data_IF_130630038742
#
_entry.id   IF_130630038742
#
_cell.length_a   1.000
_cell.length_b   1.000
_cell.length_c   1.000
_cell.angle_alpha   90.00
_cell.angle_beta   90.00
_cell.angle_gamma   90.00
#
_symmetry.space_group_name_H-M   'P 1'
#
loop_
_entity.id
_entity.type
_entity.pdbx_description
1 polymer ?
#
# COMPACT_ATOMS: atom_id res chain seq x y z
N UNK A 1 -28.94 -11.63 13.34
CA UNK A 1 -27.88 -11.88 13.00
C UNK A 1 -27.08 -11.20 11.99
N UNK A 2 -26.08 -10.13 12.68
CA UNK A 2 -25.39 -9.69 11.88
C UNK A 2 -24.30 -10.36 11.36
N UNK A 3 -23.69 -10.55 9.94
CA UNK A 3 -23.09 -11.33 9.61
C UNK A 3 -21.47 -10.63 9.99
N UNK A 4 -20.45 -11.23 10.65
CA UNK A 4 -19.49 -10.40 10.59
C UNK A 4 -18.57 -10.38 9.21
N UNK A 5 -18.41 -9.39 9.17
CA UNK A 5 -16.96 -9.21 8.35
C UNK A 5 -15.94 -10.28 8.29
N UNK A 6 -16.14 -11.05 7.17
CA UNK A 6 -15.21 -11.99 6.47
C UNK A 6 -13.73 -11.63 6.14
N UNK A 7 -12.86 -11.29 6.63
CA UNK A 7 -11.15 -10.66 6.27
C UNK A 7 -10.47 -12.16 6.43
N UNK A 8 -9.60 -11.49 5.24
CA UNK A 8 -7.84 -12.47 5.02
C UNK A 8 -7.20 -11.79 6.17
N UNK A 9 -7.19 -10.09 5.88
CA UNK A 9 -6.24 -9.71 7.08
C UNK A 9 -6.37 -9.75 8.16
N UNK A 10 -5.57 -9.56 9.40
CA UNK A 10 -5.73 -9.84 10.85
C UNK A 10 -6.70 -8.14 10.83
N UNK A 11 -7.33 -8.07 12.30
CA UNK A 11 -7.95 -7.26 12.46
C UNK A 11 -7.09 -5.79 13.69
N UNK A 12 -5.66 -6.46 13.32
CA UNK A 12 -4.97 -5.50 14.13
C UNK A 12 -4.68 -4.06 13.68
N UNK A 13 -4.65 -3.34 15.04
CA UNK A 13 -4.58 -1.68 14.89
C UNK A 13 -3.11 -1.81 13.95
N UNK A 14 -1.87 -2.27 13.87
CA UNK A 14 -1.03 -2.18 13.46
C UNK A 14 0.09 -3.46 13.73
N UNK A 15 1.13 -3.73 12.56
CA UNK A 15 1.68 -4.43 12.09
C UNK A 15 3.48 -3.67 12.44
N UNK A 16 4.35 -4.81 12.29
CA UNK A 16 5.63 -4.73 12.17
C UNK A 16 6.55 -5.51 11.61
N UNK A 17 7.38 -5.29 10.53
CA UNK A 17 8.09 -6.24 9.56
C UNK A 17 9.65 -5.96 10.38
N UNK A 18 11.01 -6.15 10.77
CA UNK A 18 11.96 -6.45 11.22
C UNK A 18 13.05 -7.48 11.69
N UNK A 19 14.68 -7.26 10.85
CA UNK A 19 15.08 -8.64 12.07
C UNK A 19 15.13 -8.40 13.38
N UNK A 20 14.80 -7.46 13.98
CA UNK A 20 15.25 -6.99 15.14
C UNK A 20 13.87 -6.82 15.57
N UNK A 21 13.27 -7.80 16.49
CA UNK A 21 12.08 -7.67 17.39
C UNK A 21 11.84 -6.73 17.84
N UNK A 22 12.84 -5.31 18.41
CA UNK A 22 12.17 -4.14 19.32
C UNK A 22 11.58 -3.12 18.58
N UNK A 23 12.48 -3.50 17.08
CA UNK A 23 12.02 -2.19 15.97
C UNK A 23 10.87 -2.99 14.99
N UNK A 24 10.55 -4.12 15.22
CA UNK A 24 9.07 -4.56 14.54
C UNK A 24 8.10 -4.45 15.82
N UNK A 25 8.56 -4.16 16.84
CA UNK A 25 7.26 -3.58 17.69
C UNK A 25 6.88 -2.02 17.79
N UNK A 26 8.05 -1.43 17.53
CA UNK A 26 8.20 0.11 17.61
C UNK A 26 7.14 0.36 16.56
N UNK A 27 7.52 -0.27 15.09
CA UNK A 27 6.65 0.29 13.70
C UNK A 27 4.98 -0.31 13.78
N UNK A 28 4.78 -1.49 14.60
CA UNK A 28 3.46 -2.09 15.35
C UNK A 28 2.96 -0.54 16.27
N UNK A 29 3.44 -0.39 16.75
CA UNK A 29 2.73 0.52 17.68
C UNK A 29 2.74 1.95 16.74
N UNK A 30 3.54 2.40 15.94
CA UNK A 30 3.76 3.57 15.31
C UNK A 30 2.30 3.44 14.34
N UNK A 31 1.85 2.38 13.65
CA UNK A 31 1.43 1.94 12.85
C UNK A 31 -0.45 2.81 13.46
N UNK A 32 -0.16 1.64 14.37
CA UNK A 32 -1.12 1.83 15.72
C UNK A 32 -1.71 3.16 16.40
N UNK A 33 -0.82 4.21 16.32
CA UNK A 33 -0.99 5.51 16.31
C UNK A 33 -1.22 6.36 15.12
N UNK A 34 -0.72 5.85 14.39
CA UNK A 34 -1.55 6.33 12.63
C UNK A 34 -3.00 6.07 12.58
N UNK A 35 -3.23 5.04 12.65
CA UNK A 35 -4.41 4.53 12.90
C UNK A 35 -5.40 5.01 13.18
N UNK A 36 -4.88 5.40 14.81
CA UNK A 36 -6.08 6.11 15.96
C UNK A 36 -5.95 7.68 15.66
N UNK A 37 -5.30 8.14 14.93
CA UNK A 37 -5.25 9.78 14.30
C UNK A 37 -6.08 9.67 12.95
N UNK A 38 -5.76 8.93 11.92
CA UNK A 38 -6.79 8.76 10.83
C UNK A 38 -8.32 7.88 11.14
N UNK A 39 -8.73 7.51 12.45
CA UNK A 39 -9.83 7.20 13.00
C UNK A 39 -10.68 8.53 13.27
N UNK A 40 -9.80 8.98 14.22
CA UNK A 40 -10.04 10.26 14.84
C UNK A 40 -10.94 11.30 13.87
N UNK A 41 -9.59 11.72 12.51
CA UNK A 41 -9.93 12.59 12.00
C UNK A 41 -10.95 12.59 10.80
N UNK A 42 -11.11 11.58 10.18
CA UNK A 42 -11.53 11.04 9.19
C UNK A 42 -12.85 11.18 8.85
N UNK A 43 -13.73 11.29 10.42
CA UNK A 43 -15.12 11.18 10.14
C UNK A 43 -14.97 12.92 11.10
N UNK A 44 -14.58 13.73 11.22
CA UNK A 44 -14.59 14.78 12.41
C UNK A 44 -14.94 16.05 11.12
N UNK A 45 -15.11 17.52 11.57
CA UNK A 45 -15.72 18.27 10.78
C UNK A 45 -14.09 18.88 10.38
N UNK A 46 -13.19 18.45 10.73
CA UNK A 46 -11.71 18.13 10.60
C UNK A 46 -11.15 17.72 9.08
N UNK A 47 -12.13 17.05 8.63
CA UNK A 47 -11.48 15.90 8.03
C UNK A 47 -10.71 16.54 6.21
N UNK A 48 -11.46 17.38 6.09
CA UNK A 48 -11.05 18.50 4.79
C UNK A 48 -9.57 19.17 4.97
N UNK A 49 -9.54 19.61 6.35
CA UNK A 49 -8.45 19.88 6.64
C UNK A 49 -6.97 19.47 6.16
N UNK A 50 -7.34 17.80 6.39
CA UNK A 50 -6.12 16.68 5.63
C UNK A 50 -6.40 16.26 4.40
N UNK A 51 -6.99 17.23 3.72
CA UNK A 51 -7.38 15.89 1.94
C UNK A 51 -8.47 14.92 2.29
N UNK A 52 -8.94 14.71 3.55
CA UNK A 52 -9.79 13.28 3.11
C UNK A 52 -10.94 13.14 2.31
N UNK A 53 -11.41 14.45 1.93
CA UNK A 53 -12.15 14.45 1.39
C UNK A 53 -11.87 14.30 -0.44
N UNK A 54 -10.48 14.54 -0.66
CA UNK A 54 -10.11 13.78 -1.80
C UNK A 54 -9.65 12.23 -1.83
N UNK A 55 -9.04 11.97 -0.26
CA UNK A 55 -8.13 10.66 -0.40
C UNK A 55 -8.70 10.50 0.96
N UNK A 56 -10.17 9.30 1.04
CA UNK A 56 -10.71 9.21 2.42
C UNK A 56 -9.63 7.79 2.79
N UNK A 57 -8.81 7.37 2.33
CA UNK A 57 -7.88 6.50 3.26
C UNK A 57 -6.76 6.65 4.18
N UNK A 58 -6.32 6.31 4.73
CA UNK A 58 -4.90 6.63 5.89
C UNK A 58 -3.92 6.89 4.88
N UNK A 59 -3.54 6.74 3.30
CA UNK A 59 -2.19 6.42 2.61
C UNK A 59 -1.82 7.92 2.80
N UNK A 60 -0.66 7.94 3.02
CA UNK A 60 0.40 8.85 3.27
C UNK A 60 0.26 9.72 4.46
N UNK A 61 -0.08 8.53 5.59
CA UNK A 61 0.15 8.80 7.06
C UNK A 61 1.22 7.93 7.40
N UNK A 62 1.67 8.90 8.58
CA UNK A 62 3.06 8.49 9.14
C UNK A 62 2.85 8.73 10.51
N UNK A 63 3.24 7.91 11.24
CA UNK A 63 3.30 8.34 12.92
C UNK A 63 4.53 8.00 13.02
N UNK A 64 5.40 9.02 13.57
CA UNK A 64 7.05 8.60 14.50
C UNK A 64 6.74 9.29 16.20
N UNK A 65 7.50 7.95 16.97
CA UNK A 65 7.46 8.02 18.00
C UNK A 65 8.53 9.19 18.85
N UNK A 66 9.59 10.24 17.56
CA UNK A 66 10.76 10.31 18.25
C UNK A 66 10.41 12.00 18.11
N UNK A 67 11.97 12.64 18.70
CA UNK A 67 11.39 14.12 18.77
C UNK A 67 11.30 14.80 17.08
N UNK A 68 11.86 14.39 16.60
CA UNK A 68 12.40 14.86 15.19
C UNK A 68 10.97 15.01 13.99
N UNK A 69 10.22 15.61 13.70
CA UNK A 69 8.76 15.42 12.90
C UNK A 69 9.32 14.92 11.17
N UNK A 70 10.79 15.46 10.63
CA UNK A 70 10.91 15.10 9.76
C UNK A 70 10.80 13.56 9.34
N UNK A 71 11.39 13.04 10.16
CA UNK A 71 11.24 11.25 10.10
C UNK A 71 9.89 10.61 9.90
N UNK A 72 8.72 11.73 10.10
CA UNK A 72 7.57 11.41 9.84
C UNK A 72 7.12 11.60 8.65
N UNK A 73 6.96 13.07 8.71
CA UNK A 73 6.91 13.48 7.07
C UNK A 73 7.61 12.56 5.60
N UNK A 74 8.95 12.27 5.94
CA UNK A 74 9.73 11.94 4.76
C UNK A 74 8.85 10.13 4.66
N UNK A 75 8.82 9.20 5.97
CA UNK A 75 7.94 8.36 5.39
C UNK A 75 6.30 8.59 4.53
N UNK A 76 5.36 9.39 5.54
CA UNK A 76 4.32 9.77 4.30
C UNK A 76 4.47 10.55 2.87
N UNK A 77 5.80 11.19 2.86
CA UNK A 77 6.05 11.14 1.30
C UNK A 77 5.79 10.16 0.33
N UNK A 78 6.83 9.22 0.84
CA UNK A 78 7.15 7.96 0.85
C UNK A 78 6.01 7.60 0.41
N UNK A 79 5.34 7.06 1.22
CA UNK A 79 3.96 6.32 0.72
C UNK A 79 3.05 7.11 0.02
N UNK A 80 2.65 8.30 -0.06
CA UNK A 80 2.18 8.99 -0.71
C UNK A 80 2.74 9.11 -2.41
N UNK A 81 3.61 8.99 -2.63
CA UNK A 81 4.40 8.55 -4.02
C UNK A 81 4.47 7.18 -4.35
N UNK A 82 4.28 6.02 -3.32
CA UNK A 82 3.96 4.33 -3.72
C UNK A 82 3.05 4.62 -4.22
N UNK A 83 1.65 5.21 -3.40
CA UNK A 83 0.04 5.12 -4.57
C UNK A 83 0.28 5.55 -5.48
N UNK A 84 0.77 7.10 -5.78
CA UNK A 84 0.41 7.97 -6.58
C UNK A 84 1.13 7.55 -7.84
N UNK A 85 2.21 6.66 -7.94
CA UNK A 85 2.80 6.00 -9.10
C UNK A 85 2.26 4.28 -9.30
N UNK A 86 1.16 4.31 -8.02
CA UNK A 86 0.81 2.42 -8.51
C UNK A 86 -0.06 2.89 -9.32
N UNK A 87 -1.44 4.05 -8.79
CA UNK A 87 -2.49 4.19 -9.72
C UNK A 87 -2.32 5.34 -10.87
N UNK A 88 -1.08 5.61 -11.23
CA UNK A 88 -1.19 6.22 -12.24
C UNK A 88 -0.55 5.28 -13.55
N UNK A 89 0.54 4.53 -12.76
CA UNK A 89 1.07 3.47 -13.27
C UNK A 89 -0.22 2.44 -14.00
N UNK A 90 -0.80 1.99 -13.56
CA UNK A 90 -2.06 1.09 -13.14
C UNK A 90 -2.94 1.72 -14.81
N UNK A 91 -3.26 2.94 -14.41
CA UNK A 91 -4.05 3.96 -15.66
C UNK A 91 -3.34 4.02 -16.56
N UNK A 92 -2.17 3.82 -17.09
CA UNK A 92 -1.32 4.05 -18.23
C UNK A 92 -0.81 5.58 -18.22
N UNK A 93 -0.40 5.67 -17.18
CA UNK A 93 -0.08 7.48 -17.18
C UNK A 93 1.45 7.65 -16.43
N UNK A 94 1.90 6.56 -16.36
CA UNK A 94 2.87 6.20 -15.36
C UNK A 94 3.70 5.16 -16.67
N UNK A 95 5.10 5.19 -16.78
CA UNK A 95 5.87 4.21 -17.45
C UNK A 95 6.75 3.66 -16.29
N UNK A 96 6.41 2.08 -16.62
CA UNK A 96 6.92 0.99 -15.34
C UNK A 96 8.17 0.18 -16.33
N UNK A 97 9.45 0.39 -15.62
CA UNK A 97 10.33 -0.66 -16.11
C UNK A 97 10.70 -1.73 -15.30
N UNK A 98 10.78 -3.02 -16.05
CA UNK A 98 11.42 -3.81 -15.79
C UNK A 98 13.13 -3.90 -14.93
N UNK A 99 12.79 -4.57 -13.61
CA UNK A 99 14.45 -4.04 -13.16
C UNK A 99 14.71 -5.94 -12.35
N UNK A 100 16.14 -5.95 -12.50
CA UNK A 100 16.94 -7.34 -11.91
C UNK A 100 16.48 -6.99 -10.46
N UNK A 101 16.63 -7.94 -10.03
CA UNK A 101 15.80 -8.46 -8.58
C UNK A 101 17.08 -9.34 -7.78
N UNK A 102 17.53 -9.78 -6.84
CA UNK A 102 18.67 -9.87 -6.66
C UNK A 102 17.67 -11.18 -5.48
N UNK A 103 16.62 -11.56 -5.49
CA UNK A 103 15.49 -12.75 -4.88
C UNK A 103 15.47 -13.29 -5.77
N UNK A 104 15.81 -14.52 -5.74
CA UNK A 104 15.44 -16.31 -6.72
C UNK A 104 13.68 -16.26 -6.83
N UNK A 105 13.29 -16.25 -7.90
CA UNK A 105 12.13 -16.30 -8.50
C UNK A 105 11.19 -14.88 -8.36
N UNK A 106 11.62 -13.75 -8.15
CA UNK A 106 11.04 -12.61 -8.06
C UNK A 106 11.22 -11.53 -9.05
N UNK A 107 10.36 -11.11 -9.59
CA UNK A 107 10.67 -10.16 -10.50
C UNK A 107 9.79 -8.71 -9.62
N UNK A 108 10.49 -7.25 -10.62
CA UNK A 108 10.34 -6.44 -9.95
C UNK A 108 9.88 -5.25 -11.24
N UNK A 109 9.07 -4.12 -10.80
CA UNK A 109 8.58 -3.07 -12.00
C UNK A 109 9.29 -1.92 -11.29
N UNK A 110 9.70 -1.27 -11.61
CA UNK A 110 10.42 0.35 -11.13
C UNK A 110 9.47 1.30 -12.16
N UNK A 111 9.03 2.28 -11.09
CA UNK A 111 8.57 3.22 -11.37
C UNK A 111 8.98 4.60 -10.83
N UNK A 112 9.33 5.36 -11.68
CA UNK A 112 9.59 7.06 -11.28
C UNK A 112 8.45 7.62 -10.60
N UNK A 113 8.86 8.15 -10.13
CA UNK A 113 7.69 8.93 -8.66
C UNK A 113 8.88 10.64 -8.49
N UNK A 114 7.46 10.90 -8.17
CA UNK A 114 7.41 12.82 -7.71
C UNK A 114 8.70 12.68 -6.89
N UNK A 115 8.95 14.00 -6.63
CA UNK A 115 9.82 14.28 -5.13
C UNK A 115 11.11 13.40 -4.74
N UNK A 116 11.61 12.50 -6.14
CA UNK A 116 12.80 11.69 -6.19
C UNK A 116 12.38 10.61 -5.23
N UNK A 117 11.16 10.10 -5.39
CA UNK A 117 11.13 8.94 -5.08
C UNK A 117 10.71 8.13 -6.17
N UNK A 118 10.98 6.61 -5.95
CA UNK A 118 10.85 5.37 -6.84
C UNK A 118 9.84 4.83 -6.31
N UNK A 119 8.87 4.27 -7.18
CA UNK A 119 7.62 3.04 -6.32
C UNK A 119 8.29 1.62 -7.48
N UNK A 120 8.43 0.41 -6.43
CA UNK A 120 8.35 -0.72 -7.16
C UNK A 120 7.39 -1.95 -6.43
N UNK A 121 7.07 -2.37 -7.90
CA UNK A 121 6.19 -3.53 -7.71
C UNK A 121 6.80 -5.03 -7.69
N UNK A 122 7.00 -5.67 -6.70
CA UNK A 122 7.64 -6.66 -6.36
C UNK A 122 6.47 -7.97 -6.78
N UNK A 123 6.89 -8.98 -7.97
CA UNK A 123 5.72 -9.72 -7.94
C UNK A 123 6.62 -11.18 -8.30
N UNK A 124 5.94 -12.34 -7.75
CA UNK A 124 6.70 -13.45 -7.63
C UNK A 124 5.11 -14.95 -8.07
N UNK A 125 5.41 -16.20 -8.86
CA UNK A 125 4.40 -16.98 -8.49
C UNK A 125 4.81 -17.86 -7.29
N UNK A 126 3.80 -17.96 -6.51
CA UNK A 126 3.73 -18.80 -5.40
C UNK A 126 3.51 -20.00 -5.10
N UNK A 127 4.45 -20.68 -4.43
CA UNK A 127 4.45 -21.55 -4.08
C UNK A 127 2.71 -23.26 -4.37
N UNK A 128 2.22 -22.19 -3.42
CA UNK A 128 0.82 -22.56 -3.38
C UNK A 128 -0.10 -22.41 -4.98
N UNK A 129 0.80 -22.21 -6.03
CA UNK A 129 -0.05 -21.91 -7.44
C UNK A 129 -0.25 -20.76 -8.15
N UNK A 130 -0.75 -19.51 -7.14
CA UNK A 130 -1.42 -18.35 -7.40
C UNK A 130 -0.16 -17.31 -7.59
N UNK A 131 -0.35 -16.52 -7.71
CA UNK A 131 0.31 -15.28 -7.58
C UNK A 131 0.57 -13.98 -6.21
N UNK A 132 1.72 -13.59 -6.16
CA UNK A 132 1.81 -12.48 -5.01
C UNK A 132 2.39 -10.90 -5.53
N UNK A 133 2.02 -10.02 -4.48
CA UNK A 133 2.76 -9.05 -4.96
C UNK A 133 2.91 -8.09 -3.76
N UNK A 134 3.99 -7.32 -3.99
CA UNK A 134 4.49 -6.22 -2.63
C UNK A 134 4.77 -5.10 -3.52
N UNK A 135 4.47 -3.88 -2.72
CA UNK A 135 4.82 -2.75 -3.04
C UNK A 135 6.00 -1.62 -1.88
N UNK A 136 6.51 -1.28 -2.69
CA UNK A 136 7.57 -0.47 -1.97
C UNK A 136 8.03 0.94 -2.77
N UNK A 137 8.09 2.11 -1.87
CA UNK A 137 8.48 3.46 -2.21
C UNK A 137 9.51 3.65 -1.35
N UNK A 138 10.82 4.32 -2.00
CA UNK A 138 12.26 4.41 -1.70
C UNK A 138 12.85 5.68 -2.45
N UNK A 139 13.92 6.42 -1.85
CA UNK A 139 14.98 7.40 -3.06
C UNK A 139 15.31 6.56 -3.86
N UNK A 140 15.54 5.55 -3.70
CA UNK A 140 16.43 4.56 -4.53
C UNK A 140 15.68 3.23 -5.18
N UNK A 141 15.64 2.37 -5.92
CA UNK A 141 15.06 1.11 -6.82
C UNK A 141 15.69 0.34 -5.75
N UNK A 142 16.89 -0.22 -5.46
CA UNK A 142 17.17 -1.10 -4.54
C UNK A 142 16.90 -1.44 -3.17
N UNK A 143 16.50 0.21 -2.42
CA UNK A 143 15.97 -0.10 -0.91
C UNK A 143 14.27 0.18 -1.29
N UNK A 144 13.88 0.45 -2.70
CA UNK A 144 11.88 0.16 -3.06
C UNK A 144 12.05 -1.01 -3.28
N UNK A 145 12.68 -1.67 -3.79
CA UNK A 145 12.57 -3.17 -3.75
C UNK A 145 12.70 -4.34 -2.79
N UNK A 146 13.55 -4.21 -1.98
CA UNK A 146 13.80 -4.31 -0.33
C UNK A 146 12.46 -4.58 0.54
N UNK A 147 11.69 -3.17 0.13
CA UNK A 147 10.53 -2.83 0.80
C UNK A 147 9.80 -3.74 0.11
N UNK A 148 9.43 -4.05 -1.30
CA UNK A 148 8.31 -4.54 -1.89
C UNK A 148 8.47 -5.97 -1.67
N UNK A 149 9.58 -6.19 -1.85
CA UNK A 149 9.66 -7.76 -1.29
C UNK A 149 9.56 -8.23 0.25
N UNK A 150 9.48 -7.87 1.05
CA UNK A 150 9.51 -7.74 2.23
C UNK A 150 7.72 -7.51 2.56
N UNK A 151 7.04 -6.62 1.98
CA UNK A 151 5.76 -6.91 1.33
C UNK A 151 4.99 -7.91 0.92
N UNK A 152 5.46 -8.32 -0.18
CA UNK A 152 5.30 -9.66 -1.10
C UNK A 152 5.48 -10.88 0.04
N UNK A 153 6.24 -10.92 0.69
CA UNK A 153 6.70 -11.94 1.51
C UNK A 153 5.08 -12.08 2.78
N UNK A 154 5.20 -10.99 3.12
CA UNK A 154 3.93 -10.78 4.19
C UNK A 154 2.56 -11.09 3.24
N UNK A 155 2.17 -10.78 2.13
CA UNK A 155 1.12 -10.95 1.37
C UNK A 155 1.38 -12.56 1.02
N UNK A 156 2.19 -13.10 0.82
CA UNK A 156 2.19 -14.87 0.37
C UNK A 156 2.28 -15.41 2.09
N UNK A 157 2.21 -15.38 2.81
CA UNK A 157 1.95 -15.46 4.20
C UNK A 157 0.30 -15.65 4.42
N UNK A 158 -0.03 -14.53 4.01
CA UNK A 158 -1.77 -14.11 4.02
C UNK A 158 -2.31 -15.04 3.40
N UNK A 159 -2.02 -14.90 1.64
CA UNK A 159 -2.96 -15.40 0.98
C UNK A 159 -2.34 -17.07 0.98
N UNK A 160 -1.62 -17.66 1.49
CA UNK A 160 -1.64 -19.04 1.76
C UNK A 160 -1.89 -19.97 2.77
N UNK A 161 -2.30 -18.53 3.67
CA UNK A 161 -2.75 -18.81 4.69
C UNK A 161 -4.45 -19.55 4.48
N UNK A 162 -5.02 -18.06 3.95
CA UNK A 162 -6.42 -18.51 2.90
C UNK A 162 -7.08 -19.50 2.21
N UNK A 163 -5.62 -19.68 1.18
CA UNK A 163 -5.61 -20.76 0.39
C UNK A 163 -6.02 -22.42 0.91
N UNK A 164 -5.24 -22.17 2.19
CA UNK A 164 -5.04 -23.39 2.86
C UNK A 164 -6.27 -24.12 3.28
N UNK A 165 -7.44 -22.44 3.85
CA UNK A 165 -8.29 -22.70 4.35
C UNK A 165 -9.70 -23.00 3.18
N UNK A 166 -9.79 -22.63 2.11
CA UNK A 166 -10.03 -22.81 1.03
C UNK A 166 -10.18 -24.21 0.38
N UNK A 167 -8.98 -24.32 0.19
CA UNK A 167 -8.63 -26.77 0.03
C UNK A 167 -9.27 -26.92 1.15
N UNK A 168 -9.21 -26.71 1.97
CA UNK A 168 -9.85 -27.17 3.27
C UNK A 168 -11.50 -28.00 3.43
N UNK A 169 -11.95 -26.65 2.48
CA UNK A 169 -13.46 -26.67 2.59
C UNK A 169 -13.91 -25.58 3.17
N UNK A 170 -13.27 -24.47 3.44
CA UNK A 170 -14.05 -23.18 3.96
C UNK A 170 -13.72 -22.11 2.56
N UNK A 171 -15.00 -22.13 2.17
CA UNK A 171 -15.26 -21.04 1.11
C UNK A 171 -15.49 -19.63 1.44
N UNK A 172 -15.57 -19.39 2.58
CA UNK A 172 -15.30 -17.99 2.69
C UNK A 172 -14.13 -17.15 1.61
N UNK A 173 -15.09 -16.07 1.14
CA UNK A 173 -14.74 -15.05 0.31
C UNK A 173 -14.58 -13.69 1.35
N UNK A 174 -13.89 -12.52 1.08
CA UNK A 174 -13.72 -12.00 2.00
C UNK A 174 -14.64 -10.88 1.22
N UNK A 175 -15.05 -10.19 2.01
CA UNK A 175 -16.26 -8.61 2.13
C UNK A 175 -15.82 -7.28 1.89
N UNK A 176 -13.76 -7.37 1.93
CA UNK A 176 -13.42 -6.06 1.72
C UNK A 176 -13.47 -5.94 0.32
N UNK A 177 -13.04 -4.61 -0.75
CA UNK A 177 -13.40 -4.53 -1.96
C UNK A 177 -11.57 -4.78 -1.56
N UNK A 178 -10.56 -4.49 -1.26
CA UNK A 178 -9.26 -4.90 -1.14
C UNK A 178 -8.83 -5.70 -1.58
N UNK A 179 -9.35 -6.80 -0.21
CA UNK A 179 -9.17 -7.81 0.13
C UNK A 179 -9.65 -8.69 -0.98
N UNK A 180 -10.66 -8.59 -2.00
CA UNK A 180 -10.82 -8.97 -3.42
C UNK A 180 -10.22 -8.72 -4.63
N UNK A 181 -9.75 -7.69 -4.33
CA UNK A 181 -9.00 -7.00 -5.39
C UNK A 181 -7.33 -8.21 -5.21
N UNK A 182 -7.05 -8.26 -3.94
CA UNK A 182 -5.67 -8.96 -3.82
C UNK A 182 -6.20 -10.30 -4.36
N UNK A 183 -7.40 -11.18 -3.71
CA UNK A 183 -7.84 -12.17 -4.34
C UNK A 183 -7.57 -12.56 -5.80
N UNK A 184 -8.09 -11.40 -6.60
CA UNK A 184 -7.92 -11.72 -8.23
C UNK A 184 -7.12 -11.77 -8.43
N UNK A 185 -6.32 -10.69 -7.81
CA UNK A 185 -4.75 -10.59 -8.65
C UNK A 185 -3.98 -11.42 -8.13
N UNK A 186 -4.16 -12.76 -7.38
CA UNK A 186 -3.49 -13.81 -6.68
C UNK A 186 -4.37 -14.66 -7.88
N UNK A 187 -5.05 -14.66 -8.24
CA UNK A 187 -5.63 -15.94 -9.38
C UNK A 187 -4.99 -15.34 -10.71
N UNK A 188 -4.86 -16.73 -11.74
CA UNK A 188 -4.06 -16.73 -13.12
C UNK A 188 -4.57 -15.48 -14.22
N UNK A 189 -6.00 -15.03 -13.76
CA UNK A 189 -6.86 -14.31 -14.39
C UNK A 189 -6.41 -12.79 -14.24
N UNK A 190 -6.12 -12.81 -12.75
CA UNK A 190 -5.88 -11.27 -12.69
C UNK A 190 -4.24 -11.34 -13.04
N UNK A 191 -3.39 -12.12 -12.72
CA UNK A 191 -2.25 -11.80 -13.04
C UNK A 191 -1.55 -12.01 -14.83
N UNK A 192 -2.46 -12.34 -15.62
CA UNK A 192 -3.00 -12.00 -16.96
C UNK A 192 -3.22 -10.70 -17.27
N UNK A 193 -4.03 -9.48 -16.75
CA UNK A 193 -4.48 -8.62 -16.76
C UNK A 193 -3.33 -8.02 -16.07
N UNK A 194 -2.59 -7.88 -15.25
CA UNK A 194 -1.41 -7.50 -14.33
C UNK A 194 -0.35 -7.61 -15.47
N UNK A 195 0.19 -8.81 -16.90
CA UNK A 195 1.02 -8.82 -17.42
C UNK A 195 0.41 -8.21 -18.69
N UNK A 196 -0.51 -8.05 -19.44
CA UNK A 196 -1.15 -7.06 -20.15
C UNK A 196 -0.80 -5.72 -19.77
N UNK A 197 -0.87 -5.42 -18.84
CA UNK A 197 -0.61 -4.05 -18.18
C UNK A 197 0.94 -3.87 -18.07
N UNK A 198 1.60 -4.58 -18.05
CA UNK A 198 3.41 -4.62 -17.64
C UNK A 198 3.95 -4.49 -19.44
N UNK A 199 3.17 -5.36 -20.45
CA UNK A 199 3.58 -5.14 -21.67
C UNK A 199 3.02 -3.46 -22.63
N UNK A 200 2.01 -3.09 -21.75
CA UNK A 200 1.32 -2.21 -22.29
C UNK A 200 2.45 -0.42 -22.04
N UNK A 201 3.03 -0.06 -23.26
CA UNK A 201 3.57 1.40 -22.89
C UNK A 201 3.09 2.71 -22.12
N UNK A 202 3.22 3.43 -21.33
CA UNK A 202 2.44 4.52 -20.83
C UNK A 202 1.85 5.25 -22.34
N UNK A 203 0.87 5.99 -22.13
CA UNK A 203 0.00 6.74 -23.05
C UNK A 203 0.46 7.82 -23.28
N UNK A 204 1.12 8.78 -22.16
CA UNK A 204 1.70 9.64 -21.60
C UNK A 204 2.63 9.99 -20.10
N UNK A 205 3.66 10.96 -20.36
CA UNK A 205 4.40 11.01 -19.13
C UNK A 205 3.74 11.13 -17.86
N UNK A 206 4.22 11.06 -16.95
CA UNK A 206 3.85 11.45 -15.32
C UNK A 206 3.65 12.41 -15.35
N UNK A 207 2.34 12.79 -15.02
CA UNK A 207 2.23 14.25 -14.47
C UNK A 207 2.65 14.75 -13.22
N UNK A 208 2.74 15.80 -13.55
CA UNK A 208 3.65 16.07 -11.57
C UNK A 208 2.40 16.48 -11.07
N UNK A 209 2.38 15.45 -9.45
CA UNK A 209 1.36 15.39 -9.36
C UNK A 209 0.97 17.33 -8.26
N UNK A 210 -0.40 17.29 -7.48
CA UNK A 210 -0.63 18.08 -6.96
C UNK A 210 -0.54 17.55 -5.24
N UNK A 211 -0.06 18.36 -4.78
CA UNK A 211 -0.11 18.51 -2.91
C UNK A 211 -1.27 18.84 -2.25
N UNK A 212 -2.36 18.09 -2.39
CA UNK A 212 -3.65 18.64 -1.43
C UNK A 212 -3.40 18.47 -0.03
N UNK A 213 -2.40 17.99 0.82
CA UNK A 213 -1.96 17.83 1.93
C UNK A 213 -0.76 17.78 2.31
N UNK A 214 0.09 18.44 3.24
CA UNK A 214 1.47 18.10 3.89
C UNK A 214 1.75 18.66 5.41
N UNK A 215 0.76 18.18 6.01
CA UNK A 215 0.85 19.12 7.37
C UNK A 215 0.94 17.74 8.84
N UNK A 216 1.69 18.27 9.63
CA UNK A 216 0.95 17.35 10.92
C UNK A 216 -0.98 17.57 11.98
N UNK A 217 -0.99 15.91 11.38
CA UNK A 217 -2.19 16.30 12.19
C UNK A 217 -2.30 16.36 13.73
N UNK A 218 -2.44 16.55 14.36
CA UNK A 218 -2.74 17.58 15.35
C UNK A 218 -3.77 16.52 16.47
N UNK A 219 -3.61 16.14 17.58
CA UNK A 219 -4.63 15.29 18.46
C UNK A 219 -4.17 14.85 19.62
N UNK A 220 -5.28 13.79 20.42
CA UNK A 220 -4.43 13.65 21.80
C UNK A 220 -2.90 12.42 21.91
N UNK A 221 -2.92 11.93 20.49
CA UNK A 221 -1.61 11.13 19.95
C UNK A 221 -1.06 12.05 19.95
N UNK A 222 -0.47 13.31 19.94
CA UNK A 222 0.65 13.95 20.20
C UNK A 222 1.38 14.13 21.00
N UNK A 223 0.82 13.66 22.03
CA UNK A 223 1.72 13.17 23.90
C UNK A 223 2.85 12.21 23.19
N UNK A 224 2.27 11.03 22.31
CA UNK A 224 3.55 9.65 22.08
C UNK A 224 4.11 10.19 20.40
N UNK A 225 3.39 11.10 19.69
CA UNK A 225 4.38 10.48 18.40
C UNK A 225 3.79 11.85 17.64
N UNK A 226 4.51 12.39 16.51
CA UNK A 226 3.95 13.04 15.23
C UNK A 226 3.00 12.60 14.69
N UNK A 227 1.80 12.89 13.99
CA UNK A 227 1.54 12.13 13.14
C UNK A 227 1.72 13.04 12.02
N UNK A 228 2.03 12.78 10.55
CA UNK A 228 2.26 13.24 9.34
C UNK A 228 1.28 12.96 8.37
N UNK A 229 0.51 13.58 7.66
CA UNK A 229 -0.25 13.43 6.16
C UNK A 229 0.21 14.29 5.07
N UNK A 230 1.02 13.37 4.30
CA UNK A 230 1.17 14.06 2.61
C UNK A 230 0.18 13.31 1.62
N UNK A 231 -0.79 14.09 1.54
CA UNK A 231 -1.74 13.74 0.03
C UNK A 231 -1.38 14.30 -0.79
N UNK A 232 -1.24 13.39 -1.90
CA UNK A 232 -1.37 13.65 -3.36
C UNK A 232 -2.81 13.29 -4.05
N UNK A 233 -2.97 14.25 -5.05
CA UNK A 233 -4.46 14.49 -5.77
C UNK A 233 -4.04 12.82 -6.56
N UNK A 234 -4.90 11.82 -6.45
CA UNK A 234 -4.55 10.56 -7.56
C UNK A 234 -5.73 10.95 -9.29
N UNK A 235 -4.79 10.15 -10.05
CA UNK A 235 -5.10 10.25 -11.42
C UNK A 235 -6.46 10.41 -11.50
N UNK A 236 -7.01 9.69 -10.76
CA UNK A 236 -8.69 9.66 -10.73
C UNK A 236 -9.26 8.99 -9.44
N UNK A 237 -10.18 8.39 -9.54
CA UNK A 237 -11.46 7.84 -8.54
C UNK A 237 -11.68 6.32 -8.45
N UNK A 238 -11.10 6.03 -10.51
CA UNK A 238 -11.26 5.08 -10.09
C UNK A 238 -11.05 3.45 -8.94
N UNK A 239 -9.61 4.20 -8.20
CA UNK A 239 -9.28 3.11 -7.41
C UNK A 239 -10.60 2.79 -6.14
N UNK A 240 -11.46 3.62 -6.15
CA UNK A 240 -12.88 3.69 -4.60
C UNK A 240 -13.93 2.91 -5.43
N UNK A 241 -13.60 2.82 -6.94
CA UNK A 241 -15.01 2.14 -7.14
C UNK A 241 -14.34 0.77 -7.04
N UNK A 242 -15.95 -0.01 -7.10
CA UNK A 242 -16.18 -1.34 -6.73
C UNK A 242 -15.69 -2.24 -7.58
N UNK A 243 -14.77 -2.35 -8.31
CA UNK A 243 -14.14 -3.03 -9.24
C UNK A 243 -12.76 -3.98 -8.71
N UNK A 244 -12.94 -5.11 -8.93
CA UNK A 244 -11.79 -5.71 -8.31
C UNK A 244 -10.45 -5.93 -9.48
N UNK A 245 -10.94 -5.60 -10.27
CA UNK A 245 -9.86 -5.74 -11.60
C UNK A 245 -8.90 -4.65 -11.58
N UNK A 246 -9.17 -3.90 -10.61
CA UNK A 246 -8.18 -2.73 -10.66
C UNK A 246 -7.23 -3.19 -9.54
N UNK A 247 -5.93 -2.78 -10.15
CA UNK A 247 -4.35 -3.38 -8.98
C UNK A 247 -3.75 -2.19 -8.12
N UNK A 248 -4.97 -2.77 -6.73
CA UNK A 248 -4.65 -1.31 -5.48
C UNK A 248 -5.18 -2.03 -4.36
N UNK A 249 -4.55 -2.25 -3.39
CA UNK A 249 -5.04 -3.21 -2.25
C UNK A 249 -4.49 -2.60 -0.77
#
# INVERSE_FOLDING_TARGET
MQKKPQTIYSNADGTGSHAVAGIARHMAISEALERWAYYATVRSSRAGEFGFEVDPSSNGMSAFPGMFRRDARRKAVLEAVERYCLLSWWEGLAEGHEVATDWPGVSAVAIDGPFGGVSVVAYARAQWGGYVYGYGAEESVGAACERAVVELARHDMVLRAWWLGFVAGDKTLPTGLFERRCLFFASEEGYQLFRERLARPAGRALVRPEVVCDCEIPGPWSEYATVWRFALQPPSREFLEPDERYFFW
#
